data_IF_516653156935
#
_entry.id   IF_516653156935
#
_cell.length_a   1.000
_cell.length_b   1.000
_cell.length_c   1.000
_cell.angle_alpha   90.00
_cell.angle_beta   90.00
_cell.angle_gamma   90.00
#
_symmetry.space_group_name_H-M   'P 1'
#
loop_
_entity.id
_entity.type
_entity.pdbx_description
1 polymer ?
#
# COMPACT_ATOMS: atom_id res chain seq x y z
N UNK A 1 -1.52 -10.78 -20.20
CA UNK A 1 -1.24 -9.22 -20.14
C UNK A 1 -0.24 -8.21 -20.92
N UNK A 2 0.95 -8.57 -20.94
CA UNK A 2 2.03 -7.93 -21.45
C UNK A 2 2.16 -7.85 -22.89
N UNK A 3 1.29 -9.65 -23.02
CA UNK A 3 2.15 -9.84 -24.48
C UNK A 3 0.93 -8.98 -25.12
N UNK A 4 -0.53 -8.89 -24.96
CA UNK A 4 -1.43 -7.85 -26.61
C UNK A 4 -1.09 -6.74 -26.30
N UNK A 5 -0.33 -6.06 -25.63
CA UNK A 5 0.13 -4.25 -25.44
C UNK A 5 1.68 -4.44 -26.89
N UNK A 6 2.24 -5.33 -27.48
CA UNK A 6 3.15 -5.19 -28.23
C UNK A 6 4.84 -4.73 -27.38
N UNK A 7 4.50 -5.07 -26.02
CA UNK A 7 6.08 -5.42 -25.21
C UNK A 7 6.43 -6.59 -24.81
N UNK A 8 6.22 -7.26 -25.93
CA UNK A 8 6.91 -8.45 -26.21
C UNK A 8 8.45 -8.10 -26.65
N UNK A 9 8.68 -7.08 -27.29
CA UNK A 9 9.67 -6.67 -27.79
C UNK A 9 10.58 -5.57 -26.36
N UNK A 10 9.96 -5.27 -25.01
CA UNK A 10 10.38 -4.90 -23.68
C UNK A 10 10.73 -5.97 -22.81
N UNK A 11 12.45 -5.62 -23.17
CA UNK A 11 13.32 -6.91 -22.29
C UNK A 11 13.53 -6.52 -21.19
N UNK A 12 12.86 -7.19 -19.95
CA UNK A 12 12.72 -6.58 -18.71
C UNK A 12 14.50 -6.32 -17.99
N UNK A 13 14.97 -5.24 -17.40
CA UNK A 13 15.85 -5.11 -17.13
C UNK A 13 15.94 -5.52 -15.66
N UNK A 14 17.16 -6.43 -15.66
CA UNK A 14 17.45 -7.35 -14.22
C UNK A 14 18.13 -6.06 -13.59
N UNK A 15 17.74 -5.59 -12.74
CA UNK A 15 18.50 -4.50 -11.88
C UNK A 15 19.20 -5.86 -10.66
N UNK A 16 20.88 -5.88 -10.78
CA UNK A 16 21.48 -6.24 -9.84
C UNK A 16 22.47 -5.45 -9.60
N UNK A 17 22.03 -4.65 -8.26
CA UNK A 17 23.00 -3.95 -7.38
C UNK A 17 23.54 -4.82 -6.50
N UNK A 18 24.76 -5.33 -6.67
CA UNK A 18 26.14 -6.20 -6.72
C UNK A 18 26.92 -5.05 -5.90
N UNK A 19 27.58 -4.48 -4.66
CA UNK A 19 28.36 -3.64 -4.15
C UNK A 19 28.11 -2.24 -3.77
N UNK A 20 26.43 -1.28 -4.05
CA UNK A 20 26.84 -0.17 -3.74
C UNK A 20 26.88 0.60 -4.98
N UNK A 21 28.10 0.38 -5.46
CA UNK A 21 27.98 1.12 -6.82
C UNK A 21 27.58 1.81 -7.25
N UNK A 22 27.21 3.03 -7.96
CA UNK A 22 26.77 3.61 -9.03
C UNK A 22 26.83 2.58 -10.16
N UNK A 23 26.04 1.39 -10.70
CA UNK A 23 25.93 0.52 -11.85
C UNK A 23 26.13 2.00 -12.87
N UNK A 24 26.89 1.94 -13.63
CA UNK A 24 27.10 2.67 -14.87
C UNK A 24 25.86 2.61 -16.24
N UNK A 25 24.70 3.24 -16.06
CA UNK A 25 24.02 2.94 -17.67
C UNK A 25 24.53 2.23 -18.47
N UNK A 26 26.12 2.86 -18.76
CA UNK A 26 26.99 2.45 -19.67
C UNK A 26 27.29 1.09 -20.02
N UNK A 27 27.47 0.51 -18.68
CA UNK A 27 27.99 -1.38 -18.48
C UNK A 27 26.62 -1.87 -18.90
N UNK A 28 25.85 -1.84 -18.72
CA UNK A 28 24.57 -2.71 -19.36
C UNK A 28 24.62 -3.48 -20.33
N UNK A 29 24.94 -4.85 -19.93
CA UNK A 29 24.90 -6.03 -21.48
C UNK A 29 23.90 -5.83 -22.56
N UNK A 30 24.05 -5.71 -23.48
CA UNK A 30 23.29 -5.67 -24.87
C UNK A 30 22.39 -4.24 -25.08
N UNK A 31 23.04 -3.45 -24.78
CA UNK A 31 22.17 -1.95 -24.66
C UNK A 31 23.00 -0.78 -24.90
N UNK A 32 23.13 -0.17 -26.47
CA UNK A 32 23.77 0.94 -26.59
C UNK A 32 23.69 2.03 -25.99
N UNK A 33 24.95 2.49 -25.19
CA UNK A 33 24.61 3.95 -24.62
C UNK A 33 23.90 4.93 -25.71
N UNK A 34 23.78 5.05 -26.89
CA UNK A 34 23.71 5.96 -27.67
C UNK A 34 21.84 5.88 -27.92
N UNK A 35 21.22 4.36 -27.63
CA UNK A 35 19.80 4.10 -27.36
C UNK A 35 19.35 4.46 -26.16
N UNK A 36 20.06 4.68 -24.93
CA UNK A 36 19.78 5.56 -23.77
C UNK A 36 19.16 6.72 -23.50
N UNK A 37 17.59 7.31 -23.49
CA UNK A 37 17.07 8.04 -23.26
C UNK A 37 16.24 7.96 -21.76
N UNK A 38 17.61 8.96 -20.95
CA UNK A 38 16.90 9.45 -19.49
C UNK A 38 15.91 10.04 -19.49
N UNK A 39 14.69 10.17 -18.89
CA UNK A 39 13.67 10.66 -18.64
C UNK A 39 13.67 11.89 -17.38
N UNK A 40 13.77 13.28 -17.55
CA UNK A 40 13.43 13.73 -16.78
C UNK A 40 12.46 15.19 -17.04
N UNK A 41 11.66 16.02 -15.81
CA UNK A 41 10.90 17.04 -16.16
C UNK A 41 11.64 18.08 -16.37
N UNK A 42 13.18 18.59 -16.35
CA UNK A 42 14.08 19.52 -16.72
C UNK A 42 14.58 19.01 -18.06
N UNK A 43 14.00 18.15 -18.67
CA UNK A 43 14.52 18.62 -20.01
C UNK A 43 14.89 19.04 -21.01
N UNK A 44 15.45 19.95 -21.68
CA UNK A 44 14.92 20.57 -22.86
C UNK A 44 14.42 20.44 -23.83
N UNK A 45 14.56 18.65 -24.27
CA UNK A 45 13.63 18.04 -25.47
C UNK A 45 12.72 17.60 -24.91
N UNK A 46 11.80 17.56 -25.53
CA UNK A 46 10.72 16.41 -25.23
C UNK A 46 10.28 15.40 -26.23
N UNK A 47 9.83 14.65 -25.65
CA UNK A 47 9.81 12.79 -26.04
C UNK A 47 8.57 12.85 -27.30
N UNK A 48 9.12 13.09 -28.84
CA UNK A 48 7.59 13.28 -29.82
C UNK A 48 7.54 11.66 -29.39
N UNK A 49 8.13 10.69 -29.85
CA UNK A 49 7.88 9.29 -30.08
C UNK A 49 8.50 8.53 -29.05
N UNK A 50 8.03 7.27 -28.81
CA UNK A 50 8.47 6.49 -28.49
C UNK A 50 9.35 5.21 -29.49
N UNK A 51 10.91 5.09 -29.60
CA UNK A 51 11.61 4.02 -30.52
C UNK A 51 11.50 2.90 -30.03
N UNK A 52 11.60 1.61 -30.48
CA UNK A 52 11.75 0.37 -30.16
C UNK A 52 12.99 0.10 -30.01
N UNK A 53 13.79 1.02 -30.62
CA UNK A 53 15.42 0.62 -30.34
C UNK A 53 16.12 1.36 -28.78
N UNK A 54 15.02 2.33 -28.37
CA UNK A 54 15.11 3.09 -27.36
C UNK A 54 14.98 2.84 -25.96
N UNK A 55 16.15 2.87 -25.27
CA UNK A 55 15.75 2.15 -23.66
C UNK A 55 15.56 3.58 -23.12
N UNK A 56 14.41 3.58 -22.50
CA UNK A 56 14.26 4.37 -21.34
C UNK A 56 14.00 4.67 -19.70
N UNK A 57 15.09 5.30 -19.24
CA UNK A 57 15.62 5.22 -18.27
C UNK A 57 14.64 6.18 -17.40
N UNK A 58 13.56 5.69 -16.78
CA UNK A 58 12.86 6.07 -15.82
C UNK A 58 13.82 6.59 -13.99
N UNK A 59 14.02 7.58 -13.76
CA UNK A 59 14.89 7.98 -13.08
C UNK A 59 13.95 7.52 -11.47
N UNK A 60 14.86 7.31 -10.88
CA UNK A 60 14.33 6.62 -9.70
C UNK A 60 14.53 7.93 -8.44
N UNK A 61 14.81 9.30 -8.58
CA UNK A 61 14.62 9.86 -7.61
C UNK A 61 13.48 11.08 -7.91
N UNK A 62 12.77 11.19 -6.66
CA UNK A 62 11.88 12.22 -6.48
C UNK A 62 11.96 12.79 -5.94
N UNK A 63 12.35 13.86 -6.45
CA UNK A 63 12.77 15.51 -5.94
C UNK A 63 11.73 16.03 -5.63
N UNK A 64 11.17 16.38 -4.49
CA UNK A 64 10.16 16.87 -3.89
C UNK A 64 10.62 17.96 -3.25
N UNK A 65 11.79 18.40 -3.57
CA UNK A 65 12.73 19.98 -2.75
C UNK A 65 13.36 20.81 -3.79
N UNK A 66 13.54 21.63 -4.19
CA UNK A 66 14.05 22.89 -4.79
C UNK A 66 15.68 22.55 -4.97
N UNK A 67 16.29 21.56 -3.96
CA UNK A 67 17.57 21.71 -3.89
C UNK A 67 18.24 20.57 -4.76
N UNK A 68 17.13 19.18 -5.84
CA UNK A 68 17.82 18.22 -6.33
C UNK A 68 17.29 18.52 -7.84
N UNK A 69 16.63 19.87 -8.16
CA UNK A 69 16.37 20.53 -9.09
C UNK A 69 17.30 19.87 -10.38
N UNK A 70 17.05 19.08 -11.33
CA UNK A 70 17.68 18.84 -12.79
C UNK A 70 18.50 17.90 -12.14
N UNK A 71 18.75 17.21 -11.62
CA UNK A 71 19.72 16.01 -10.75
C UNK A 71 19.88 15.02 -11.84
N UNK A 72 18.71 14.30 -12.26
CA UNK A 72 18.72 13.70 -13.55
C UNK A 72 18.92 14.19 -14.74
N UNK A 73 18.90 15.75 -15.35
CA UNK A 73 19.44 15.92 -16.26
C UNK A 73 20.94 16.11 -16.28
N UNK A 74 21.43 16.71 -14.98
CA UNK A 74 22.78 16.40 -14.79
C UNK A 74 23.30 15.48 -14.57
N UNK A 75 23.10 14.01 -14.12
CA UNK A 75 23.30 12.51 -14.66
C UNK A 75 23.65 12.41 -15.55
N UNK A 76 22.34 12.74 -16.86
CA UNK A 76 22.35 12.39 -18.18
C UNK A 76 23.57 13.17 -18.53
N UNK A 77 23.75 13.88 -18.60
CA UNK A 77 24.81 15.21 -19.28
C UNK A 77 26.12 14.70 -18.80
N UNK A 78 26.41 14.15 -17.64
CA UNK A 78 27.54 13.55 -16.78
C UNK A 78 27.92 12.73 -17.74
N UNK A 79 27.20 11.87 -18.07
CA UNK A 79 26.90 10.14 -18.69
C UNK A 79 27.14 10.50 -20.32
N UNK A 80 26.86 11.54 -20.83
CA UNK A 80 26.86 11.67 -22.08
C UNK A 80 25.46 11.09 -22.78
N UNK A 81 24.40 11.08 -22.08
CA UNK A 81 23.21 10.06 -22.53
C UNK A 81 22.07 11.39 -22.87
N UNK A 82 21.36 11.27 -23.95
CA UNK A 82 20.27 11.58 -24.55
C UNK A 82 19.14 11.72 -23.57
N UNK A 83 18.49 12.97 -22.84
CA UNK A 83 18.01 13.76 -22.30
C UNK A 83 16.63 14.07 -22.64
N UNK A 84 15.55 13.71 -22.29
CA UNK A 84 13.95 13.80 -22.69
C UNK A 84 12.93 14.08 -21.86
N UNK A 85 12.09 15.09 -21.32
CA UNK A 85 10.83 15.31 -20.92
C UNK A 85 9.63 14.45 -21.86
N UNK A 86 8.69 13.95 -20.72
CA UNK A 86 7.34 13.75 -21.35
C UNK A 86 6.59 14.62 -21.68
N UNK A 87 5.51 15.10 -23.05
CA UNK A 87 5.00 15.98 -23.29
C UNK A 87 3.77 16.41 -22.79
N UNK A 88 4.05 16.56 -21.47
CA UNK A 88 2.55 16.72 -20.63
C UNK A 88 2.39 18.33 -20.95
N UNK A 89 3.26 18.98 -21.21
CA UNK A 89 2.52 20.67 -21.19
C UNK A 89 1.98 20.68 -22.58
N UNK A 90 2.53 19.95 -23.25
CA UNK A 90 2.16 19.89 -24.66
C UNK A 90 0.22 19.35 -24.67
N UNK A 91 0.50 18.15 -24.26
CA UNK A 91 -1.26 17.22 -24.33
C UNK A 91 -1.80 17.17 -23.49
N UNK A 92 -1.89 17.92 -22.11
CA UNK A 92 -2.70 17.98 -21.14
C UNK A 92 -3.77 18.92 -21.30
N UNK A 93 -4.97 18.21 -21.05
CA UNK A 93 -6.43 18.72 -20.96
C UNK A 93 -6.55 20.35 -20.60
N UNK A 94 -6.71 21.40 -21.50
CA UNK A 94 -6.71 22.67 -20.66
C UNK A 94 -7.34 22.85 -18.85
N UNK A 95 -8.56 21.90 -18.70
CA UNK A 95 -8.80 21.74 -17.89
C UNK A 95 -8.37 21.32 -16.65
N UNK A 96 -7.16 20.15 -17.15
CA UNK A 96 -6.31 20.25 -16.30
C UNK A 96 -4.99 20.63 -16.14
N UNK A 97 -5.02 21.79 -16.57
CA UNK A 97 -3.45 22.61 -16.44
C UNK A 97 -3.59 23.40 -15.57
N UNK A 98 -4.78 23.66 -14.98
CA UNK A 98 -5.01 24.48 -13.79
C UNK A 98 -4.43 24.02 -12.84
N UNK A 99 -4.13 22.69 -12.86
CA UNK A 99 -3.63 21.80 -11.20
C UNK A 99 -2.18 22.15 -11.06
N UNK A 100 -1.00 23.18 -11.11
CA UNK A 100 -0.32 23.26 -11.83
C UNK A 100 1.06 22.43 -11.05
N UNK A 101 0.69 21.59 -9.36
CA UNK A 101 1.24 20.57 -8.83
C UNK A 101 1.54 19.16 -9.24
N UNK A 102 0.58 19.01 -9.71
CA UNK A 102 0.40 17.56 -10.26
C UNK A 102 1.09 17.54 -11.51
N UNK A 103 1.62 18.61 -12.51
CA UNK A 103 2.96 18.43 -13.16
C UNK A 103 4.18 18.13 -12.74
N UNK A 104 4.14 18.85 -11.73
CA UNK A 104 5.96 18.80 -11.11
C UNK A 104 6.26 17.54 -10.39
N UNK A 105 5.59 16.67 -10.35
CA UNK A 105 6.05 15.14 -9.40
C UNK A 105 4.80 14.21 -9.89
N UNK A 106 5.26 13.78 -11.42
CA UNK A 106 4.81 12.48 -11.61
C UNK A 106 5.11 11.35 -10.81
N UNK A 107 4.83 10.48 -10.20
CA UNK A 107 6.00 9.23 -9.80
C UNK A 107 5.98 8.37 -10.82
N UNK A 108 6.64 7.52 -10.54
CA UNK A 108 7.45 6.53 -11.41
C UNK A 108 6.09 5.39 -11.85
N UNK A 109 5.03 5.26 -11.38
CA UNK A 109 3.90 4.54 -11.70
C UNK A 109 3.37 5.04 -13.03
N UNK A 110 2.86 6.53 -12.71
CA UNK A 110 2.82 7.24 -13.63
C UNK A 110 2.97 7.56 -14.73
N UNK A 111 4.24 7.93 -14.79
CA UNK A 111 5.35 8.07 -15.77
C UNK A 111 5.37 6.78 -16.77
N UNK A 112 5.47 5.30 -16.19
CA UNK A 112 5.34 4.34 -16.49
C UNK A 112 3.85 3.60 -17.42
N UNK A 113 2.87 4.28 -16.49
CA UNK A 113 1.63 4.37 -17.09
C UNK A 113 1.05 5.64 -18.65
N UNK A 114 1.93 6.54 -18.56
CA UNK A 114 1.98 6.90 -20.01
C UNK A 114 2.67 6.31 -20.77
N UNK A 115 3.87 5.75 -20.54
CA UNK A 115 4.79 5.13 -21.72
C UNK A 115 4.34 3.96 -22.15
N UNK A 116 3.30 2.94 -21.51
CA UNK A 116 2.58 1.75 -21.52
C UNK A 116 1.21 2.23 -22.18
N UNK A 117 0.52 3.27 -22.14
CA UNK A 117 -1.03 3.65 -22.78
C UNK A 117 -0.08 4.42 -24.02
N UNK A 118 0.80 4.92 -24.13
CA UNK A 118 1.04 5.58 -25.25
C UNK A 118 1.64 4.19 -26.82
N UNK A 119 2.28 3.13 -25.86
CA UNK A 119 2.57 2.04 -27.26
C UNK A 119 1.67 1.63 -27.75
N UNK A 120 0.64 1.68 -27.20
CA UNK A 120 -0.81 1.45 -27.41
C UNK A 120 -1.64 2.05 -28.44
N UNK A 121 -1.46 3.44 -27.78
CA UNK A 121 -2.59 4.00 -28.28
C UNK A 121 -1.82 4.99 -30.04
N UNK A 122 -0.37 5.05 -29.71
CA UNK A 122 0.52 6.13 -30.02
C UNK A 122 0.09 7.30 -29.90
N UNK A 123 -0.58 7.65 -29.39
CA UNK A 123 -1.09 9.34 -28.96
C UNK A 123 -0.66 9.71 -27.83
N UNK A 124 0.34 11.00 -27.90
CA UNK A 124 0.59 11.10 -26.12
C UNK A 124 -1.08 11.80 -25.53
N UNK A 125 -2.29 12.46 -26.34
CA UNK A 125 -3.06 13.45 -25.75
C UNK A 125 -4.41 12.04 -24.96
N UNK A 126 -3.80 10.92 -26.23
CA UNK A 126 -4.72 9.96 -25.35
C UNK A 126 -4.32 8.90 -23.84
N UNK A 127 -2.89 8.66 -24.17
CA UNK A 127 -1.97 8.02 -23.27
C UNK A 127 -1.93 8.86 -22.13
N UNK A 128 -1.61 10.10 -22.07
CA UNK A 128 -1.55 11.21 -20.63
C UNK A 128 -3.07 11.29 -20.12
N UNK A 129 -3.96 11.39 -20.84
CA UNK A 129 -5.66 11.32 -20.14
C UNK A 129 -5.46 9.92 -19.59
N UNK A 130 -5.45 9.31 -20.50
CA UNK A 130 -5.56 7.90 -19.58
C UNK A 130 -4.66 7.14 -18.29
N UNK A 131 -3.46 7.85 -18.39
CA UNK A 131 -2.83 7.77 -17.36
C UNK A 131 -2.91 8.27 -16.23
N UNK A 132 -3.66 9.72 -16.62
CA UNK A 132 -4.03 10.82 -15.43
C UNK A 132 -5.24 10.50 -15.14
N UNK A 133 -6.25 9.99 -15.76
CA UNK A 133 -7.88 9.75 -15.78
C UNK A 133 -7.87 8.35 -14.16
N UNK A 134 -6.96 7.45 -14.81
CA UNK A 134 -6.48 6.29 -13.90
C UNK A 134 -5.47 6.86 -12.81
N UNK A 135 -4.53 7.81 -13.07
CA UNK A 135 -3.92 8.54 -11.84
C UNK A 135 -5.20 9.45 -10.65
N UNK A 136 -6.04 10.00 -11.39
CA UNK A 136 -6.73 11.04 -10.72
C UNK A 136 -8.15 9.80 -10.15
N UNK A 137 -8.16 9.05 -10.49
CA UNK A 137 -9.33 8.29 -9.51
C UNK A 137 -8.24 8.27 -8.29
N UNK A 138 -7.19 8.15 -8.71
CA UNK A 138 -6.14 7.85 -7.29
C UNK A 138 -6.03 8.97 -6.68
N UNK A 139 -6.06 9.89 -7.26
CA UNK A 139 -5.35 11.62 -6.27
C UNK A 139 -6.66 12.16 -5.93
N UNK A 140 -8.28 12.20 -6.43
CA UNK A 140 -8.89 12.75 -5.60
C UNK A 140 -9.70 12.35 -4.32
N UNK A 141 -9.23 12.72 -3.51
CA UNK A 141 -9.90 12.17 -1.96
C UNK A 141 -9.18 11.01 -1.56
N UNK A 142 -7.96 10.65 -1.12
CA UNK A 142 -7.58 9.42 -0.56
C UNK A 142 -7.69 8.38 -1.43
N UNK A 143 -7.16 8.54 -2.26
CA UNK A 143 -6.78 7.33 -3.64
C UNK A 143 -6.44 5.85 -2.23
N UNK A 144 -7.07 4.72 -2.89
CA UNK A 144 -6.77 3.46 -2.43
C UNK A 144 -6.22 2.83 -3.23
N UNK A 145 -5.09 2.09 -3.30
CA UNK A 145 -3.88 1.49 -3.83
C UNK A 145 -4.54 0.28 -4.09
N UNK A 146 -4.44 -0.22 -5.52
CA UNK A 146 -4.79 -1.45 -5.92
C UNK A 146 -4.84 -3.00 -5.00
N UNK A 147 -3.74 -2.85 -3.65
CA UNK A 147 -3.49 -3.28 -2.96
C UNK A 147 -4.21 -2.92 -1.64
N UNK A 148 -5.09 -2.74 -1.73
CA UNK A 148 -6.36 -1.99 -1.03
C UNK A 148 -6.02 -1.07 0.28
N UNK A 149 -4.67 -0.46 0.21
CA UNK A 149 -4.29 0.67 1.70
C UNK A 149 -4.33 2.13 0.89
N UNK A 150 -4.66 2.82 1.51
CA UNK A 150 -4.96 4.13 1.38
C UNK A 150 -3.92 5.07 0.94
N UNK A 151 -3.16 5.57 0.13
CA UNK A 151 -2.08 6.33 -0.23
C UNK A 151 -2.63 7.46 -0.09
N UNK A 152 -1.45 8.24 0.14
CA UNK A 152 -1.35 9.60 0.67
C UNK A 152 -1.20 9.89 2.30
N UNK A 153 -1.07 11.51 2.20
CA UNK A 153 -1.05 12.30 3.47
C UNK A 153 -2.37 12.78 3.64
N UNK A 154 -3.53 12.83 2.70
CA UNK A 154 -4.82 13.85 3.41
C UNK A 154 -5.56 12.51 3.56
N UNK A 155 -5.22 11.09 4.02
CA UNK A 155 -6.23 10.25 4.88
C UNK A 155 -6.49 10.69 6.27
N UNK A 156 -6.25 11.52 7.10
CA UNK A 156 -6.67 11.62 8.35
C UNK A 156 -8.37 11.91 8.44
N UNK A 157 -8.58 12.06 7.69
CA UNK A 157 -10.34 12.49 7.62
C UNK A 157 -10.90 11.28 7.72
N UNK A 158 -10.24 10.01 7.16
CA UNK A 158 -11.18 9.03 6.43
C UNK A 158 -10.84 7.76 7.56
N UNK A 159 -9.49 8.06 8.37
CA UNK A 159 -9.38 6.72 9.96
C UNK A 159 -10.37 7.43 11.41
N UNK A 160 -11.84 6.88 11.31
CA UNK A 160 -12.24 7.03 12.62
C UNK A 160 -11.74 6.45 13.89
N UNK A 161 -11.24 7.04 15.15
CA UNK A 161 -11.16 6.73 16.47
C UNK A 161 -12.33 6.76 17.26
N UNK A 162 -12.31 5.57 17.63
CA UNK A 162 -13.72 4.65 19.08
C UNK A 162 -12.50 5.15 19.91
N UNK A 163 -12.59 5.86 21.10
CA UNK A 163 -11.79 6.00 22.32
C UNK A 163 -12.68 5.13 23.53
N UNK A 164 -13.80 5.16 22.85
CA UNK A 164 -14.39 4.16 23.97
C UNK A 164 -14.63 1.97 24.23
N UNK A 165 -13.90 2.52 22.49
CA UNK A 165 -13.82 1.01 22.21
C UNK A 165 -11.96 0.35 22.60
N UNK A 166 -11.60 1.97 22.39
CA UNK A 166 -9.59 1.80 22.86
C UNK A 166 -9.45 1.66 24.05
N UNK A 167 -10.40 1.98 25.06
CA UNK A 167 -10.98 1.70 26.88
C UNK A 167 -11.12 0.23 26.93
N UNK A 168 -12.16 -0.20 26.11
CA UNK A 168 -12.25 -1.23 26.62
C UNK A 168 -11.38 -2.39 25.68
N UNK A 169 -10.78 -2.39 24.48
CA UNK A 169 -9.96 -3.08 24.11
C UNK A 169 -8.72 -3.33 25.00
N UNK A 170 -7.78 -1.97 25.61
CA UNK A 170 -7.43 -2.00 26.49
C UNK A 170 -7.46 -3.43 27.66
N UNK A 171 -8.44 -2.69 28.14
CA UNK A 171 -9.16 -3.72 29.19
C UNK A 171 -9.10 -5.31 29.44
N UNK A 172 -9.94 -5.26 27.54
CA UNK A 172 -9.89 -6.63 27.53
C UNK A 172 -8.29 -7.62 27.37
N UNK A 173 -7.34 -6.65 26.91
CA UNK A 173 -5.39 -7.09 26.41
C UNK A 173 -5.44 -7.28 27.93
N UNK A 174 -5.71 -6.74 28.96
CA UNK A 174 -5.10 -6.78 30.52
C UNK A 174 -5.60 -7.95 30.76
N UNK A 175 -7.21 -8.06 30.92
CA UNK A 175 -7.62 -9.24 31.36
C UNK A 175 -7.10 -10.61 31.05
N UNK A 176 -6.86 -10.54 29.43
CA UNK A 176 -6.39 -11.71 28.60
C UNK A 176 -4.28 -11.75 29.38
N UNK A 177 -3.88 -10.83 30.28
CA UNK A 177 -2.53 -10.93 30.23
C UNK A 177 -1.48 -10.72 29.11
N UNK A 178 -1.96 -9.53 28.38
CA UNK A 178 -1.24 -9.36 26.56
C UNK A 178 -0.24 -8.65 26.88
N UNK A 179 0.75 -8.56 26.85
CA UNK A 179 2.19 -7.94 26.87
C UNK A 179 2.21 -6.97 25.45
N UNK A 180 1.61 -7.72 24.48
CA UNK A 180 1.86 -7.24 23.72
C UNK A 180 0.92 -7.31 22.47
N UNK A 181 0.69 -6.60 21.33
CA UNK A 181 -0.53 -6.50 20.64
C UNK A 181 0.14 -6.11 19.37
N UNK A 182 -0.09 -6.34 17.84
CA UNK A 182 0.22 -5.73 17.20
C UNK A 182 -1.31 -5.19 16.53
N UNK A 183 -1.28 -3.88 15.37
CA UNK A 183 -2.53 -3.63 14.64
C UNK A 183 -2.11 -3.68 13.11
N UNK A 184 -2.50 -4.66 12.59
CA UNK A 184 -2.77 -4.40 11.10
C UNK A 184 -3.51 -3.99 10.30
N UNK A 185 -3.06 -3.39 9.53
CA UNK A 185 -4.04 -1.67 8.97
C UNK A 185 -4.43 -0.98 10.31
N UNK A 186 -3.08 -0.29 10.78
CA UNK A 186 -3.49 0.97 11.68
C UNK A 186 -3.64 1.96 11.21
N UNK A 187 -3.66 2.45 10.36
CA UNK A 187 -4.01 3.62 9.77
C UNK A 187 -3.15 4.49 10.43
N UNK A 188 -3.42 5.72 10.96
CA UNK A 188 -2.80 6.83 11.97
C UNK A 188 -2.05 6.20 12.88
N UNK A 189 -2.08 5.08 13.19
CA UNK A 189 -1.71 4.46 14.94
C UNK A 189 -2.48 4.99 16.03
N UNK A 190 -3.74 5.33 15.67
CA UNK A 190 -4.24 6.10 17.09
C UNK A 190 -4.83 4.77 18.25
N UNK A 191 -4.76 3.47 17.79
CA UNK A 191 -5.08 2.32 18.65
C UNK A 191 -3.50 2.10 19.29
N UNK A 192 -2.81 2.01 18.35
CA UNK A 192 -1.40 2.12 18.82
C UNK A 192 -0.33 3.05 19.68
N UNK A 193 -0.64 4.31 19.31
CA UNK A 193 -0.63 5.33 20.70
C UNK A 193 -0.65 5.45 21.72
N UNK A 194 -2.66 5.20 21.92
CA UNK A 194 -3.52 4.80 23.02
C UNK A 194 -2.68 3.76 23.76
N UNK A 195 -2.29 2.33 23.57
CA UNK A 195 -2.05 1.16 23.80
C UNK A 195 -0.69 1.42 24.40
N UNK A 196 0.80 2.06 23.78
CA UNK A 196 1.92 2.21 24.48
C UNK A 196 1.56 3.02 25.42
N UNK A 197 0.83 4.54 25.45
CA UNK A 197 0.61 5.29 26.41
C UNK A 197 -0.09 4.72 27.59
N UNK A 198 -0.20 3.56 27.46
CA UNK A 198 -1.16 2.98 28.91
C UNK A 198 -0.30 2.06 29.28
N UNK A 199 0.84 1.75 29.00
CA UNK A 199 1.55 0.80 29.08
C UNK A 199 1.65 -0.78 28.86
N UNK A 200 0.57 -0.98 27.53
CA UNK A 200 0.76 -1.96 26.18
C UNK A 200 1.64 -1.79 25.68
N UNK A 201 2.71 -2.79 25.58
CA UNK A 201 3.36 -2.65 24.02
C UNK A 201 2.50 -2.56 22.67
N UNK A 202 2.87 -2.17 22.07
CA UNK A 202 1.91 -2.15 20.56
C UNK A 202 2.69 -1.64 19.59
N UNK A 203 2.67 -2.21 18.65
CA UNK A 203 3.08 -1.85 17.19
C UNK A 203 1.60 -2.23 16.11
N UNK A 204 2.39 -1.10 14.87
CA UNK A 204 1.23 -0.50 14.12
C UNK A 204 2.03 -0.88 12.43
N UNK A 205 1.37 -1.79 11.76
CA UNK A 205 1.63 -1.60 10.35
C UNK A 205 0.61 -1.47 9.47
N UNK A 206 0.53 -0.60 8.29
CA UNK A 206 -0.20 -0.47 7.34
C UNK A 206 0.25 -0.35 6.13
N UNK A 207 -0.28 -0.07 5.16
CA UNK A 207 0.24 -0.12 3.43
C UNK A 207 0.42 1.14 2.84
N UNK A 208 -0.13 2.23 3.72
CA UNK A 208 0.52 3.38 3.02
C UNK A 208 1.59 3.87 3.44
N UNK A 209 2.49 4.31 2.47
CA UNK A 209 3.62 5.30 2.29
C UNK A 209 3.97 5.75 3.39
N UNK A 210 3.24 6.29 4.12
CA UNK A 210 2.97 7.48 4.60
C UNK A 210 2.75 7.41 6.04
N UNK A 211 2.71 5.96 6.54
CA UNK A 211 2.23 5.52 7.59
C UNK A 211 3.41 5.67 8.54
N UNK A 212 4.64 5.97 8.48
CA UNK A 212 5.21 6.66 9.84
C UNK A 212 5.03 7.90 10.11
N UNK A 213 5.02 8.79 9.17
CA UNK A 213 4.58 10.22 9.08
C UNK A 213 3.27 10.80 9.85
N UNK A 214 2.25 9.73 9.40
CA UNK A 214 0.91 10.20 9.70
C UNK A 214 1.02 9.33 11.42
N UNK A 215 1.64 8.60 11.88
CA UNK A 215 1.14 7.59 13.05
C UNK A 215 2.52 8.45 13.83
N UNK A 216 2.81 9.35 13.51
CA UNK A 216 4.28 10.30 14.34
C UNK A 216 5.10 9.50 14.84
N UNK A 217 5.42 8.57 14.13
CA UNK A 217 6.86 7.63 13.78
C UNK A 217 5.94 6.09 15.29
N UNK A 218 5.05 5.86 15.46
CA UNK A 218 4.38 4.78 16.04
C UNK A 218 4.13 3.55 15.05
N UNK A 219 4.01 3.71 13.93
CA UNK A 219 3.92 2.40 12.93
C UNK A 219 4.70 2.35 11.70
N UNK A 220 5.01 1.24 11.13
CA UNK A 220 5.41 1.28 9.80
C UNK A 220 4.85 0.46 8.82
N UNK A 221 5.57 0.54 7.66
CA UNK A 221 4.81 0.33 6.68
C UNK A 221 5.07 -1.20 6.12
N UNK A 222 3.63 -1.73 5.94
CA UNK A 222 3.78 -3.09 5.64
C UNK A 222 2.62 -3.34 4.74
N UNK A 223 3.06 -4.27 3.59
CA UNK A 223 1.78 -4.55 2.56
C UNK A 223 1.22 -6.01 2.94
N UNK A 224 -0.25 -6.04 3.73
CA UNK A 224 -1.15 -7.33 4.18
C UNK A 224 -1.69 -7.65 2.92
N UNK A 225 -1.20 -7.29 1.41
CA UNK A 225 -1.86 -7.90 0.43
C UNK A 225 -0.66 -9.43 0.13
N UNK A 226 0.06 -9.47 0.25
CA UNK A 226 1.23 -10.25 0.49
C UNK A 226 1.55 -11.00 2.09
N UNK A 227 1.80 -12.05 1.98
CA UNK A 227 2.41 -12.62 3.48
C UNK A 227 3.89 -12.37 3.87
N UNK A 228 3.32 -11.07 5.01
CA UNK A 228 4.50 -11.02 5.76
C UNK A 228 5.35 -11.67 6.83
N UNK A 229 6.75 -11.52 6.76
CA UNK A 229 7.50 -12.12 7.92
C UNK A 229 7.50 -11.28 9.29
N UNK A 230 6.98 -11.02 10.03
CA UNK A 230 7.11 -10.43 11.25
C UNK A 230 6.97 -11.27 12.77
N UNK A 231 7.87 -10.21 13.63
CA UNK A 231 7.53 -11.23 15.15
C UNK A 231 5.93 -11.64 15.78
N UNK A 232 5.45 -12.79 16.01
CA UNK A 232 4.45 -12.52 16.69
C UNK A 232 4.17 -12.08 18.01
N UNK A 233 2.83 -11.79 18.15
CA UNK A 233 2.90 -10.97 19.19
C UNK A 233 1.42 -11.49 20.02
N UNK A 234 1.30 -11.62 20.96
CA UNK A 234 0.59 -12.31 22.32
C UNK A 234 -1.11 -11.93 21.38
N UNK A 235 -1.52 -10.52 20.83
CA UNK A 235 -2.77 -10.68 20.23
C UNK A 235 -2.37 -9.72 18.78
N UNK A 236 -3.22 -10.16 17.83
CA UNK A 236 -3.53 -9.02 16.59
C UNK A 236 -4.90 -8.37 16.78
N UNK A 237 -4.39 -6.64 16.49
CA UNK A 237 -6.11 -6.03 16.20
C UNK A 237 -6.00 -5.63 15.11
N UNK A 238 -7.64 -5.98 13.96
CA UNK A 238 -7.47 -4.95 12.70
C UNK A 238 -9.10 -5.07 12.44
N UNK A 239 -8.92 -3.69 12.74
CA UNK A 239 -10.31 -2.98 12.50
C UNK A 239 -10.65 -2.57 11.69
N UNK A 240 -11.82 -2.68 10.38
CA UNK A 240 -12.12 -2.60 9.12
C UNK A 240 -11.07 -2.21 8.01
N UNK A 241 -10.50 -3.23 7.88
CA UNK A 241 -9.19 -3.88 6.97
C UNK A 241 -9.32 -4.51 5.70
N UNK A 242 -10.10 -5.94 6.22
CA UNK A 242 -10.45 -6.69 5.02
C UNK A 242 -11.10 -6.14 3.73
N UNK A 243 -12.33 -5.46 3.97
CA UNK A 243 -12.96 -5.30 3.20
C UNK A 243 -12.27 -3.90 1.80
N UNK A 244 -11.18 -3.81 2.30
CA UNK A 244 -10.35 -3.02 1.44
C UNK A 244 -9.53 -4.08 0.84
N UNK A 245 -9.28 -4.43 1.00
CA UNK A 245 -8.37 -5.96 0.14
C UNK A 245 -9.32 -6.06 -1.18
N UNK A 246 -8.41 -6.32 -2.42
CA UNK A 246 -9.60 -7.33 -3.18
C UNK A 246 -9.07 -9.04 -2.82
N UNK A 247 -9.97 -9.23 -3.43
CA UNK A 247 -10.01 -11.12 -3.31
C UNK A 247 -9.64 -11.98 -3.33
N UNK A 248 -8.65 -11.22 -4.21
CA UNK A 248 -7.38 -12.25 -4.69
C UNK A 248 -6.30 -12.56 -3.57
N UNK A 249 -6.49 -11.15 -2.64
CA UNK A 249 -5.68 -10.90 -1.44
C UNK A 249 -5.78 -11.45 0.04
N UNK A 250 -7.53 -12.02 -0.03
CA UNK A 250 -7.81 -11.95 1.59
C UNK A 250 -7.20 -13.25 1.68
N UNK A 251 -6.51 -14.26 1.22
CA UNK A 251 -6.10 -15.38 1.77
C UNK A 251 -4.40 -14.91 2.52
N UNK A 252 -4.25 -14.65 1.90
CA UNK A 252 -2.80 -13.69 2.23
C UNK A 252 -2.86 -12.46 3.25
N UNK A 253 -4.00 -12.02 3.40
CA UNK A 253 -4.04 -10.87 4.85
C UNK A 253 -4.71 -12.09 5.74
N UNK A 254 -5.45 -12.78 5.57
CA UNK A 254 -6.03 -13.96 6.86
C UNK A 254 -4.70 -14.89 7.28
N UNK A 255 -3.47 -15.32 6.28
CA UNK A 255 -2.58 -15.63 6.61
C UNK A 255 -1.77 -14.70 7.75
N UNK A 256 -1.84 -13.98 7.50
CA UNK A 256 -0.94 -12.67 7.96
C UNK A 256 -1.99 -12.31 9.53
N UNK A 257 -2.81 -12.38 9.45
CA UNK A 257 -3.42 -12.40 10.76
C UNK A 257 -3.06 -13.68 11.88
N UNK A 258 -3.21 -14.78 10.73
CA UNK A 258 -2.82 -15.72 11.86
C UNK A 258 -1.37 -16.41 12.05
N UNK A 259 -0.35 -15.49 11.69
CA UNK A 259 0.83 -15.83 11.80
C UNK A 259 1.90 -14.93 13.05
N UNK A 260 0.87 -14.10 12.77
CA UNK A 260 1.35 -12.64 13.68
C UNK A 260 1.28 -12.74 15.21
N UNK A 261 0.03 -13.66 15.80
CA UNK A 261 -0.58 -13.62 16.86
C UNK A 261 -0.02 -15.23 17.32
N UNK A 262 -0.13 -15.45 19.05
CA UNK A 262 0.10 -16.35 19.60
C UNK A 262 -1.25 -16.70 20.84
N UNK A 263 -1.83 -16.15 20.88
CA UNK A 263 -3.11 -16.35 21.76
C UNK A 263 -4.04 -16.26 21.30
N UNK A 264 -4.28 -15.05 20.06
CA UNK A 264 -5.90 -14.68 19.57
C UNK A 264 -5.71 -13.05 18.86
N UNK A 265 -7.04 -13.13 17.85
CA UNK A 265 -7.47 -11.83 17.45
C UNK A 265 -8.56 -11.16 17.62
N UNK A 266 -8.41 -9.76 18.12
CA UNK A 266 -9.53 -8.78 17.38
C UNK A 266 -10.14 -8.56 16.27
N UNK A 267 -10.94 -8.65 15.59
CA UNK A 267 -10.84 -8.61 14.19
C UNK A 267 -12.62 -7.82 14.13
N UNK A 268 -12.30 -6.56 12.88
CA UNK A 268 -13.83 -6.09 12.65
C UNK A 268 -13.81 -6.34 10.83
N UNK A 269 -14.65 -6.50 9.84
CA UNK A 269 -15.18 -6.60 8.75
C UNK A 269 -15.73 -6.39 8.41
N UNK A 270 -16.08 -5.06 7.35
CA UNK A 270 -17.47 -4.11 6.97
C UNK A 270 -18.58 -5.47 6.16
N UNK A 271 -19.96 -5.42 6.68
CA UNK A 271 -20.53 -6.46 5.86
C UNK A 271 -20.73 -6.57 5.21
N UNK A 272 -21.60 -7.22 4.12
CA UNK A 272 -21.97 -6.97 2.82
C UNK A 272 -23.24 -5.90 2.78
N UNK A 273 -23.52 -4.89 2.56
CA UNK A 273 -24.20 -3.56 2.17
C UNK A 273 -23.70 -2.82 3.04
N UNK A 274 -22.88 -2.34 3.90
CA UNK A 274 -22.53 -2.16 4.68
C UNK A 274 -22.00 -0.37 4.14
N UNK A 275 -21.36 -0.46 3.18
CA UNK A 275 -20.70 0.30 2.26
C UNK A 275 -19.60 0.86 2.49
N UNK A 276 -18.83 1.86 1.42
CA UNK A 276 -17.87 3.04 2.52
C UNK A 276 -17.08 2.76 1.13
N UNK A 277 -15.81 3.94 1.23
CA UNK A 277 -14.96 4.76 0.24
C UNK A 277 -13.90 3.05 -0.03
N UNK A 278 -14.10 2.53 -1.00
CA UNK A 278 -12.70 1.74 -1.06
C UNK A 278 -12.92 0.25 -0.58
N UNK A 279 -14.38 -0.25 -0.51
CA UNK A 279 -14.81 -1.47 -0.36
C UNK A 279 -15.17 -2.62 -1.28
N UNK A 280 -13.70 -3.06 -1.66
CA UNK A 280 -14.41 -3.99 -2.71
C UNK A 280 -14.07 -5.54 -2.35
N UNK A 281 -14.70 -5.83 -0.82
CA UNK A 281 -14.32 -7.33 -0.79
C UNK A 281 -15.29 -7.20 0.82
N UNK A 282 -15.98 -6.76 1.02
CA UNK A 282 -17.01 -6.76 2.13
C UNK A 282 -17.86 -8.35 2.48
N UNK A 283 -17.75 -8.61 3.39
CA UNK A 283 -17.90 -10.33 4.12
C UNK A 283 -18.82 -10.30 5.33
N UNK A 284 -20.00 -11.05 4.99
CA UNK A 284 -20.94 -11.07 6.08
C UNK A 284 -19.63 -12.08 7.40
N UNK A 285 -20.34 -11.58 8.87
CA UNK A 285 -19.36 -12.02 9.86
C UNK A 285 -19.13 -13.68 10.20
N UNK A 286 -20.42 -14.43 9.19
CA UNK A 286 -20.28 -16.02 9.51
C UNK A 286 -18.95 -16.40 8.44
N UNK A 287 -19.38 -15.49 7.19
CA UNK A 287 -18.46 -15.76 6.37
C UNK A 287 -16.57 -16.02 7.50
N UNK A 288 -16.17 -14.87 7.55
CA UNK A 288 -15.21 -14.23 8.58
C UNK A 288 -15.00 -15.72 9.57
N UNK A 289 -15.78 -15.57 10.54
CA UNK A 289 -15.50 -16.81 11.54
C UNK A 289 -15.46 -17.58 10.73
N UNK A 290 -16.24 -18.39 10.20
CA UNK A 290 -15.53 -19.69 9.41
C UNK A 290 -14.19 -19.99 8.93
N UNK A 291 -13.83 -18.95 8.32
CA UNK A 291 -12.15 -18.51 7.60
C UNK A 291 -11.36 -18.70 8.83
N UNK A 292 -11.73 -17.76 9.64
CA UNK A 292 -10.88 -17.77 11.02
C UNK A 292 -10.85 -19.01 11.99
N UNK A 293 -12.21 -19.91 12.28
CA UNK A 293 -12.26 -20.75 12.56
C UNK A 293 -11.19 -22.03 12.02
N UNK A 294 -11.17 -21.96 10.76
CA UNK A 294 -10.64 -22.87 9.92
C UNK A 294 -9.06 -23.35 10.17
N UNK A 295 -8.62 -22.16 10.54
CA UNK A 295 -6.92 -21.86 11.21
C UNK A 295 -6.92 -22.16 12.26
N UNK A 296 -7.88 -22.98 13.32
CA UNK A 296 -7.62 -23.69 15.13
C UNK A 296 -7.50 -22.38 15.64
N UNK A 297 -8.78 -21.30 15.27
CA UNK A 297 -9.73 -20.05 16.51
C UNK A 297 -10.73 -21.11 16.78
N UNK A 298 -11.19 -20.57 17.70
CA UNK A 298 -12.36 -20.65 18.81
C UNK A 298 -12.72 -18.83 18.83
N UNK A 299 -14.18 -19.23 18.41
CA UNK A 299 -14.92 -17.87 17.99
C UNK A 299 -15.20 -17.48 19.79
N UNK A 300 -15.16 -16.08 20.22
CA UNK A 300 -15.36 -15.67 21.47
C UNK A 300 -16.38 -14.59 21.88
N UNK A 301 -17.79 -15.29 21.68
CA UNK A 301 -18.90 -14.64 21.49
C UNK A 301 -19.50 -13.84 22.78
N UNK A 302 -18.47 -14.42 23.88
CA UNK A 302 -18.52 -13.24 25.22
C UNK A 302 -18.04 -11.90 24.51
N UNK A 303 -16.81 -11.79 24.65
CA UNK A 303 -15.53 -11.16 24.42
C UNK A 303 -15.98 -9.94 23.34
N UNK A 304 -16.81 -10.78 22.44
CA UNK A 304 -17.06 -9.88 21.04
C UNK A 304 -18.34 -8.83 21.24
N UNK A 305 -19.18 -9.49 22.33
CA UNK A 305 -20.44 -8.49 22.74
C UNK A 305 -19.63 -7.91 23.60
N UNK A 306 -19.10 -8.11 24.39
CA UNK A 306 -18.57 -6.73 25.56
C UNK A 306 -17.89 -5.86 24.54
N UNK A 307 -16.80 -5.47 23.46
CA UNK A 307 -16.71 -4.66 22.96
C UNK A 307 -17.42 -4.31 21.88
N UNK A 308 -18.25 -4.85 21.63
CA UNK A 308 -19.88 -3.96 20.37
C UNK A 308 -20.38 -3.43 21.48
N UNK A 309 -20.39 -3.98 22.58
CA UNK A 309 -21.20 -2.79 23.23
C UNK A 309 -20.65 -1.58 24.03
N UNK A 310 -19.12 -1.40 24.28
CA UNK A 310 -18.55 -0.71 24.49
C UNK A 310 -18.16 0.56 23.32
N UNK A 311 -18.50 -0.12 21.80
CA UNK A 311 -17.79 0.83 20.91
C UNK A 311 -19.22 2.10 20.95
N UNK A 312 -18.67 3.33 20.32
CA UNK A 312 -19.95 4.40 19.87
C UNK A 312 -20.10 4.43 18.67
N UNK A 313 -19.25 3.71 17.52
CA UNK A 313 -19.87 3.26 16.33
C UNK A 313 -20.48 2.26 15.84
N UNK A 314 -21.78 2.31 15.12
CA UNK A 314 -22.70 1.60 14.74
C UNK A 314 -22.62 0.53 13.70
N UNK A 315 -21.35 0.26 13.22
CA UNK A 315 -20.55 -0.48 12.51
C UNK A 315 -19.60 -1.56 12.95
N UNK A 316 -18.96 -0.72 14.01
CA UNK A 316 -18.33 -1.66 15.50
C UNK A 316 -19.16 -2.66 16.02
N UNK A 317 -20.69 -1.89 16.66
CA UNK A 317 -21.40 -3.09 17.57
C UNK A 317 -21.90 -4.02 16.25
N UNK A 318 -21.35 -3.91 15.16
CA UNK A 318 -22.37 -5.16 14.05
C UNK A 318 -21.02 -5.89 13.56
N UNK A 319 -19.82 -5.09 13.52
CA UNK A 319 -18.84 -6.33 13.05
C UNK A 319 -17.25 -6.63 13.38
N UNK A 320 -17.51 -6.03 15.25
CA UNK A 320 -16.42 -6.87 15.95
C UNK A 320 -16.10 -8.12 15.80
N UNK A 321 -15.24 -8.78 15.90
CA UNK A 321 -15.39 -10.61 16.29
C UNK A 321 -13.93 -11.06 17.31
N UNK A 322 -13.81 -11.08 18.07
CA UNK A 322 -13.04 -11.81 18.72
C UNK A 322 -12.92 -13.49 18.91
N UNK A 323 -11.69 -13.37 18.78
CA UNK A 323 -11.10 -14.87 18.40
C UNK A 323 -9.82 -15.13 19.38
N UNK A 324 -9.72 -16.78 19.98
CA UNK A 324 -8.50 -16.98 20.20
C UNK A 324 -8.24 -18.30 19.77
N UNK A 325 -6.83 -18.52 20.01
CA UNK A 325 -6.29 -19.23 19.38
C UNK A 325 -6.50 -20.64 20.08
N UNK A 326 -7.11 -21.93 19.64
CA UNK A 326 -6.91 -23.46 20.21
C UNK A 326 -5.80 -23.39 21.00
N UNK A 327 -5.94 -24.29 22.34
CA UNK A 327 -4.72 -24.72 22.72
C UNK A 327 -4.78 -26.01 21.82
N UNK A 328 -2.94 -26.33 21.81
CA UNK A 328 -2.74 -27.33 21.16
C UNK A 328 -3.06 -28.47 22.16
N UNK A 329 -3.99 -29.46 21.48
CA UNK A 329 -3.72 -30.65 22.18
C UNK A 329 -2.27 -31.39 22.00
N UNK A 330 -1.84 -31.23 23.00
CA UNK A 330 -0.42 -31.83 23.57
C UNK A 330 -0.82 -33.37 23.02
N UNK A 331 -0.14 -33.95 21.80
CA UNK A 331 0.14 -35.11 21.68
C UNK A 331 1.21 -35.60 22.27
N UNK A 332 0.80 -36.08 23.81
CA UNK A 332 1.51 -36.62 24.99
C UNK A 332 2.14 -37.70 24.26
N UNK A 333 3.49 -37.68 23.12
CA UNK A 333 4.30 -39.01 23.28
C UNK A 333 4.82 -39.20 24.19
N UNK A 334 3.84 -40.46 25.43
CA UNK A 334 4.82 -41.53 25.67
C UNK A 334 5.52 -42.35 24.69
N UNK A 335 6.88 -42.25 25.17
CA UNK A 335 7.97 -43.36 25.02
C UNK A 335 8.69 -42.80 25.86
#
# INVERSE_FOLDING_TARGET
MLRAAGLEQWRPLEWRADDGSPLSLLSLPDVDPAELVYLSPDAPDVLDVLRPSDVYVIGGLVDRTKRGAATCRRRAAALGLRCARLPLLEHLPKDMRGRSNALAALNLNSVFSVLVEWSKSRDWTSAITTAFEGSQRHYSKGSIHPNGYWDGPSTSSQHAYDAHLSEALLAFFREENATTVVDLGCGMGSYVRFFNKNGLAADGFDGNPSTPKLSQGACSVLDLSIVADVTPYDWVLSLEVGEHLPKEHEEAFMENLHRHNTRGMVLSWAVVGQGGIGHVNEQNNDYVKAKICAKGYVHDARAEQALRKASKFSYFKRTIMVFRKAARSGTGGMH
#
